data_IF_459217310786
#
_entry.id   IF_459217310786
#
_cell.length_a   1.000
_cell.length_b   1.000
_cell.length_c   1.000
_cell.angle_alpha   90.00
_cell.angle_beta   90.00
_cell.angle_gamma   90.00
#
_symmetry.space_group_name_H-M   'P 1'
#
loop_
_entity.id
_entity.type
_entity.pdbx_description
1 polymer ?
#
# COMPACT_ATOMS: atom_id res chain seq x y z
N UNK A 1 24.34 -59.87 -23.36
CA UNK A 1 25.83 -60.18 -24.41
C UNK A 1 27.28 -60.35 -22.81
N UNK A 2 26.92 -59.74 -22.07
CA UNK A 2 28.50 -59.77 -21.25
C UNK A 2 29.58 -58.55 -21.73
N UNK A 3 29.29 -57.65 -22.97
CA UNK A 3 30.49 -56.74 -23.51
C UNK A 3 30.23 -55.30 -22.82
N UNK A 4 31.46 -55.07 -22.39
CA UNK A 4 31.79 -53.78 -21.89
C UNK A 4 30.51 -52.63 -22.41
N UNK A 5 30.07 -51.56 -20.95
CA UNK A 5 29.16 -50.43 -21.75
C UNK A 5 30.26 -49.37 -21.33
N UNK A 6 30.16 -48.76 -22.53
CA UNK A 6 30.43 -47.13 -23.06
C UNK A 6 29.51 -46.52 -22.93
N UNK A 7 29.48 -45.38 -22.21
CA UNK A 7 29.13 -43.97 -22.14
C UNK A 7 28.52 -43.14 -23.57
N UNK A 8 27.30 -43.34 -24.65
CA UNK A 8 27.56 -42.90 -25.65
C UNK A 8 26.23 -41.64 -25.87
N UNK A 9 25.92 -40.88 -24.83
CA UNK A 9 25.22 -40.13 -24.06
C UNK A 9 24.53 -39.12 -22.75
N UNK A 10 23.91 -38.60 -23.08
CA UNK A 10 22.83 -38.20 -21.61
C UNK A 10 21.86 -37.46 -22.26
N UNK A 11 20.58 -37.67 -21.96
CA UNK A 11 19.52 -37.34 -21.69
C UNK A 11 19.05 -36.00 -20.73
N UNK A 12 19.26 -34.63 -20.60
CA UNK A 12 19.05 -34.02 -19.83
C UNK A 12 17.21 -33.20 -19.81
N UNK A 13 17.13 -33.67 -18.65
CA UNK A 13 15.36 -33.23 -18.43
C UNK A 13 15.42 -32.15 -16.81
N UNK A 14 14.59 -30.97 -17.13
CA UNK A 14 14.56 -29.99 -16.02
C UNK A 14 13.21 -30.05 -15.59
N UNK A 15 12.97 -29.91 -14.54
CA UNK A 15 11.84 -29.88 -13.61
C UNK A 15 11.91 -28.54 -12.51
N UNK A 16 10.82 -28.08 -12.66
CA UNK A 16 10.54 -27.09 -11.50
C UNK A 16 9.78 -27.57 -10.20
N UNK A 17 10.71 -27.50 -9.25
CA UNK A 17 10.17 -27.81 -8.02
C UNK A 17 9.70 -27.01 -6.61
N UNK A 18 9.36 -26.94 -5.78
CA UNK A 18 9.17 -26.25 -4.91
C UNK A 18 9.50 -26.64 -3.50
N UNK A 19 10.45 -25.79 -2.94
CA UNK A 19 11.02 -25.57 -1.20
C UNK A 19 10.32 -25.29 -0.39
N UNK A 20 9.26 -25.42 0.02
CA UNK A 20 8.67 -24.88 1.24
C UNK A 20 9.42 -23.54 2.24
N UNK A 21 8.74 -22.40 2.15
CA UNK A 21 9.98 -21.76 3.68
C UNK A 21 9.61 -22.62 4.90
N UNK A 22 10.28 -22.20 5.50
CA UNK A 22 10.70 -23.20 7.17
C UNK A 22 10.78 -21.68 8.09
N UNK A 23 10.41 -21.79 9.18
CA UNK A 23 10.86 -21.38 10.71
C UNK A 23 12.31 -21.28 10.70
N UNK A 24 13.01 -20.73 11.59
CA UNK A 24 14.44 -20.99 12.24
C UNK A 24 14.22 -20.23 13.59
N UNK A 25 14.91 -20.56 14.32
CA UNK A 25 15.10 -19.92 15.77
C UNK A 25 16.89 -19.26 15.52
N UNK A 26 16.86 -17.83 15.96
CA UNK A 26 18.00 -17.25 15.54
C UNK A 26 18.36 -17.30 17.17
N UNK A 27 19.01 -17.45 17.81
CA UNK A 27 20.24 -17.35 18.91
C UNK A 27 20.73 -16.03 19.00
N UNK A 28 20.31 -15.15 19.91
CA UNK A 28 21.41 -13.51 19.91
C UNK A 28 21.80 -13.96 21.50
N UNK A 29 23.30 -14.52 21.37
CA UNK A 29 24.44 -14.08 22.63
C UNK A 29 25.13 -12.84 23.15
N UNK A 30 24.74 -12.73 24.03
CA UNK A 30 25.30 -11.18 24.94
C UNK A 30 26.21 -11.72 25.66
N UNK A 31 27.41 -11.56 25.24
CA UNK A 31 28.49 -12.06 26.96
C UNK A 31 28.39 -10.54 27.53
N UNK A 32 28.71 -10.82 29.09
CA UNK A 32 28.45 -9.64 30.17
C UNK A 32 30.21 -9.97 30.64
N UNK A 33 30.87 -8.94 30.73
CA UNK A 33 31.95 -8.63 31.14
C UNK A 33 32.09 -8.20 32.71
N UNK A 34 32.49 -8.24 34.26
CA UNK A 34 32.52 -7.76 35.19
C UNK A 34 34.55 -7.51 35.26
N UNK A 35 34.51 -6.22 35.44
CA UNK A 35 35.71 -5.42 36.04
C UNK A 35 36.36 -6.01 37.58
N UNK A 36 37.42 -6.71 37.91
CA UNK A 36 37.75 -7.66 39.03
C UNK A 36 38.30 -5.94 39.75
N UNK A 37 38.24 -5.19 39.37
CA UNK A 37 39.04 -4.27 39.91
C UNK A 37 38.06 -2.75 39.91
N UNK A 38 36.90 -2.72 39.73
CA UNK A 38 35.97 -1.72 39.70
C UNK A 38 34.63 -2.41 40.21
N UNK A 39 34.52 -3.66 40.00
CA UNK A 39 33.16 -4.45 39.63
C UNK A 39 32.23 -3.86 38.18
N UNK A 40 32.62 -2.98 37.59
CA UNK A 40 32.10 -2.30 36.23
C UNK A 40 31.40 -3.50 35.51
N UNK A 41 29.84 -3.86 35.28
CA UNK A 41 29.60 -4.65 33.99
C UNK A 41 29.26 -4.07 32.62
N UNK A 42 29.68 -4.19 31.93
CA UNK A 42 30.18 -4.15 30.27
C UNK A 42 29.40 -5.56 29.53
N UNK A 43 28.13 -4.87 28.65
CA UNK A 43 27.62 -5.87 27.66
C UNK A 43 27.29 -5.35 26.38
N UNK A 44 27.48 -5.41 25.16
CA UNK A 44 26.87 -5.08 23.99
C UNK A 44 25.37 -4.99 24.24
N UNK A 45 25.08 -3.78 23.57
CA UNK A 45 23.46 -3.72 23.53
C UNK A 45 22.76 -4.55 22.69
N UNK A 46 21.67 -5.23 23.17
CA UNK A 46 20.77 -5.95 22.30
C UNK A 46 20.30 -5.37 21.38
N UNK A 47 20.37 -6.49 19.99
CA UNK A 47 19.34 -6.03 18.66
C UNK A 47 18.55 -4.85 19.07
N UNK A 48 18.17 -4.20 17.88
CA UNK A 48 16.59 -3.33 17.68
C UNK A 48 16.10 -4.82 17.37
N UNK A 49 15.11 -4.48 18.15
CA UNK A 49 13.36 -4.74 17.43
C UNK A 49 12.22 -4.84 17.14
N UNK A 50 11.57 -4.38 16.01
CA UNK A 50 10.14 -3.89 16.02
C UNK A 50 9.18 -4.04 17.14
N UNK A 51 9.13 -5.40 17.65
CA UNK A 51 8.33 -6.17 18.73
C UNK A 51 8.63 -5.72 20.12
N UNK A 52 9.23 -5.35 20.47
CA UNK A 52 10.21 -4.65 22.22
C UNK A 52 9.89 -6.55 22.67
N UNK A 53 10.89 -6.81 23.25
CA UNK A 53 10.75 -8.12 24.03
C UNK A 53 9.73 -8.84 23.10
N UNK A 54 9.47 -9.20 21.91
CA UNK A 54 8.90 -9.88 20.70
C UNK A 54 10.07 -11.29 20.68
N UNK A 55 9.15 -12.59 20.06
CA UNK A 55 10.14 -13.60 19.51
C UNK A 55 9.99 -13.48 17.71
N UNK A 56 9.51 -12.55 17.32
CA UNK A 56 9.47 -11.94 15.93
C UNK A 56 10.84 -11.50 15.43
N UNK A 57 11.20 -12.00 14.63
CA UNK A 57 11.84 -11.39 14.09
C UNK A 57 11.88 -10.90 12.94
N UNK A 58 12.78 -9.82 12.26
CA UNK A 58 12.36 -8.97 11.18
C UNK A 58 11.45 -9.64 10.00
N UNK A 59 11.87 -10.98 9.49
CA UNK A 59 11.64 -11.89 8.33
C UNK A 59 10.69 -12.35 8.84
N UNK A 60 9.93 -12.87 9.73
CA UNK A 60 8.75 -13.39 10.13
C UNK A 60 7.64 -11.83 10.10
N UNK A 61 7.58 -11.07 10.82
CA UNK A 61 7.33 -9.71 10.71
C UNK A 61 7.33 -9.20 8.82
N UNK A 62 7.98 -9.20 8.23
CA UNK A 62 8.04 -9.24 6.66
C UNK A 62 6.73 -10.10 6.22
N UNK A 63 7.38 -11.52 6.11
CA UNK A 63 6.04 -12.13 5.71
C UNK A 63 4.83 -12.48 6.38
N UNK A 64 4.46 -11.89 7.76
CA UNK A 64 3.41 -12.20 8.13
C UNK A 64 2.43 -10.47 7.32
N UNK A 65 2.93 -9.70 6.77
CA UNK A 65 2.99 -7.88 6.63
C UNK A 65 2.40 -8.60 5.19
N UNK A 66 3.51 -9.28 4.42
CA UNK A 66 3.25 -9.68 2.71
C UNK A 66 2.00 -10.55 2.71
N UNK A 67 2.10 -11.57 3.37
CA UNK A 67 0.83 -12.31 3.45
C UNK A 67 0.20 -12.37 3.53
N UNK A 68 -0.89 -10.95 4.25
CA UNK A 68 -1.51 -10.14 4.96
C UNK A 68 -2.15 -9.07 3.80
N UNK A 69 -1.40 -8.92 3.34
CA UNK A 69 -1.95 -7.40 2.42
C UNK A 69 -1.63 -7.69 0.95
N UNK A 70 -0.54 -8.28 0.82
CA UNK A 70 -0.54 -8.61 -0.57
C UNK A 70 -1.16 -10.02 -1.16
N UNK A 71 -0.69 -10.88 -0.19
CA UNK A 71 -1.74 -12.03 -0.50
C UNK A 71 -2.50 -12.26 0.08
N UNK A 72 -3.18 -11.31 0.30
CA UNK A 72 -4.94 -11.07 0.81
C UNK A 72 -4.97 -12.32 1.92
N UNK A 73 -4.23 -12.75 2.63
CA UNK A 73 -4.01 -14.04 3.32
C UNK A 73 -4.50 -13.86 4.99
N UNK A 74 -5.49 -13.83 5.52
CA UNK A 74 -6.11 -13.39 6.90
C UNK A 74 -5.16 -14.24 7.86
N UNK A 75 -5.41 -13.30 8.49
CA UNK A 75 -4.02 -13.95 10.13
C UNK A 75 -4.65 -15.17 10.45
N UNK A 76 -5.87 -15.51 10.69
CA UNK A 76 -6.18 -16.71 10.85
C UNK A 76 -5.50 -18.37 10.66
N UNK A 77 -6.13 -17.79 8.91
CA UNK A 77 -5.75 -18.22 8.59
C UNK A 77 -4.02 -18.78 7.97
N UNK A 78 -3.28 -17.97 8.72
CA UNK A 78 -1.68 -17.95 8.78
C UNK A 78 -1.33 -18.45 9.60
N UNK A 79 -1.75 -18.42 10.87
CA UNK A 79 -1.99 -18.56 12.18
C UNK A 79 -2.28 -20.53 11.97
N UNK A 80 -2.85 -21.02 11.15
CA UNK A 80 -3.45 -22.63 10.75
C UNK A 80 -2.33 -22.93 10.33
N UNK A 81 -1.66 -22.11 9.08
CA UNK A 81 -0.33 -22.49 8.70
C UNK A 81 0.78 -22.62 8.98
N UNK A 82 0.70 -21.66 9.83
CA UNK A 82 2.32 -22.15 11.34
C UNK A 82 1.81 -23.18 11.89
N UNK A 83 0.43 -23.28 12.46
CA UNK A 83 0.59 -24.75 12.89
C UNK A 83 0.72 -25.76 12.69
N UNK A 84 0.57 -25.84 11.00
CA UNK A 84 0.85 -27.16 10.67
C UNK A 84 2.54 -27.53 10.47
N UNK A 85 3.32 -25.98 10.55
CA UNK A 85 4.51 -26.37 10.65
C UNK A 85 5.36 -26.04 12.09
N UNK A 86 4.34 -26.44 12.92
CA UNK A 86 4.54 -26.96 14.46
C UNK A 86 4.63 -25.33 15.45
N UNK A 87 3.80 -24.18 14.51
CA UNK A 87 4.36 -23.39 15.53
C UNK A 87 3.44 -22.45 15.29
N UNK A 88 3.01 -22.60 16.80
CA UNK A 88 1.70 -22.10 17.33
C UNK A 88 1.40 -20.70 17.70
N UNK A 89 0.54 -20.03 17.06
CA UNK A 89 0.37 -18.11 16.96
C UNK A 89 -0.54 -18.29 17.28
N UNK A 90 -0.85 -17.93 18.53
CA UNK A 90 -2.34 -16.63 18.09
C UNK A 90 -2.66 -15.69 17.56
N UNK A 91 -3.72 -15.82 16.52
CA UNK A 91 -4.05 -14.50 15.93
C UNK A 91 -4.19 -13.13 16.33
N UNK A 92 -4.47 -13.16 17.48
CA UNK A 92 -4.18 -11.69 18.87
C UNK A 92 -2.31 -11.67 18.04
N UNK A 93 -1.88 -12.04 18.42
CA UNK A 93 -0.36 -12.04 18.21
C UNK A 93 -0.06 -11.87 17.35
N UNK A 94 -0.46 -12.44 16.42
CA UNK A 94 -0.29 -12.06 14.94
C UNK A 94 -0.76 -10.31 14.19
N UNK A 95 -1.64 -9.90 14.67
CA UNK A 95 -2.48 -9.18 15.48
C UNK A 95 -1.69 -7.54 15.64
N UNK A 96 -1.41 -7.66 16.82
CA UNK A 96 -0.12 -7.00 17.24
C UNK A 96 1.19 -6.58 16.70
N UNK A 97 1.71 -7.89 16.12
CA UNK A 97 3.28 -7.74 15.43
C UNK A 97 2.86 -6.98 14.10
N UNK A 98 1.45 -7.22 13.74
CA UNK A 98 1.10 -6.37 12.52
C UNK A 98 1.24 -4.76 12.58
N UNK A 99 0.75 -4.43 13.87
CA UNK A 99 0.57 -3.12 14.52
C UNK A 99 2.44 -2.76 14.78
N UNK A 100 2.43 -3.52 15.39
CA UNK A 100 4.26 -3.04 16.18
C UNK A 100 5.38 -2.94 14.51
N UNK A 101 5.20 -3.74 13.44
CA UNK A 101 5.60 -3.79 12.20
C UNK A 101 4.88 -2.19 11.47
N UNK A 102 4.13 -2.19 11.31
CA UNK A 102 3.11 -0.49 11.19
C UNK A 102 3.87 0.66 11.65
N UNK A 103 3.78 0.73 12.89
CA UNK A 103 4.29 1.66 13.67
C UNK A 103 6.26 1.63 13.24
N UNK A 104 7.15 0.56 12.93
CA UNK A 104 8.25 0.34 12.75
C UNK A 104 8.65 1.24 11.43
N UNK A 105 7.56 0.86 10.38
CA UNK A 105 7.93 1.61 9.10
C UNK A 105 6.77 3.00 8.80
N UNK A 106 6.23 3.14 9.80
CA UNK A 106 5.62 5.10 9.55
C UNK A 106 6.50 5.98 8.82
N UNK A 107 7.50 5.96 9.73
CA UNK A 107 8.73 7.11 8.89
C UNK A 107 9.00 7.06 7.68
N UNK A 108 9.01 6.03 7.12
CA UNK A 108 9.29 5.96 5.52
C UNK A 108 7.84 6.21 5.04
N UNK A 109 6.86 5.78 5.61
CA UNK A 109 5.32 6.27 5.29
C UNK A 109 5.49 8.14 4.98
N UNK A 110 5.69 8.45 6.09
CA UNK A 110 5.73 9.60 6.36
C UNK A 110 6.82 10.71 5.24
N UNK A 111 7.85 9.79 5.14
CA UNK A 111 8.36 10.35 3.91
C UNK A 111 8.12 10.65 2.69
N UNK A 112 7.40 9.38 2.66
CA UNK A 112 7.18 9.27 1.43
C UNK A 112 6.07 10.23 0.79
N UNK A 113 5.31 10.62 2.03
CA UNK A 113 4.16 11.33 2.00
C UNK A 113 4.59 12.94 1.86
N UNK A 114 5.24 12.94 2.37
CA UNK A 114 5.78 14.29 2.24
C UNK A 114 7.07 14.68 0.71
N UNK A 115 7.14 13.07 0.40
CA UNK A 115 7.79 13.33 -1.11
C UNK A 115 6.99 13.66 -2.03
N UNK A 116 5.63 13.07 -1.77
CA UNK A 116 4.77 12.87 -3.01
C UNK A 116 3.35 14.20 -2.72
N UNK A 117 3.16 14.41 -1.85
CA UNK A 117 2.52 15.81 -1.29
C UNK A 117 3.14 17.07 -1.87
N UNK A 118 4.21 16.94 -1.10
CA UNK A 118 5.16 18.16 -1.29
C UNK A 118 5.98 18.77 -2.70
N UNK A 119 5.88 17.14 -3.39
CA UNK A 119 7.04 17.43 -4.61
C UNK A 119 6.72 17.05 -5.62
N UNK A 120 4.94 17.06 -5.96
CA UNK A 120 4.79 16.88 -6.96
C UNK A 120 3.22 18.47 -7.35
N UNK A 121 3.67 18.12 -8.81
CA UNK A 121 2.79 19.27 -9.56
C UNK A 121 1.16 19.52 -9.84
N UNK A 122 1.21 18.02 -9.56
CA UNK A 122 -0.39 17.43 -9.94
C UNK A 122 -0.47 16.18 -9.42
N UNK A 123 -1.50 16.10 -8.72
CA UNK A 123 -1.95 14.61 -7.76
C UNK A 123 -3.41 14.38 -8.12
N UNK A 124 -3.40 13.44 -8.74
CA UNK A 124 -5.11 12.17 -8.58
C UNK A 124 -5.45 11.81 -7.29
N UNK A 125 -6.58 12.04 -6.87
CA UNK A 125 -6.84 11.87 -5.70
C UNK A 125 -8.40 11.21 -5.94
N UNK A 126 -8.61 10.19 -4.86
CA UNK A 126 -10.15 9.36 -4.43
C UNK A 126 -10.24 9.00 -3.51
N UNK A 127 -11.17 8.86 -3.10
CA UNK A 127 -11.51 7.73 -1.49
C UNK A 127 -12.57 6.47 -2.06
N UNK A 128 -11.91 5.59 -1.42
CA UNK A 128 -12.34 4.42 -1.48
C UNK A 128 -12.92 4.15 0.12
N UNK A 129 -14.58 3.61 0.35
CA UNK A 129 -15.33 3.17 1.68
C UNK A 129 -14.64 1.71 2.35
N UNK A 130 -14.23 1.78 3.37
CA UNK A 130 -13.91 0.65 3.86
C UNK A 130 -14.41 0.42 5.21
N UNK A 131 -14.83 -1.26 5.01
CA UNK A 131 -15.28 -1.04 6.26
C UNK A 131 -14.52 -1.64 7.21
N UNK A 132 -14.90 -0.57 9.03
CA UNK A 132 -13.79 -1.13 9.76
C UNK A 132 -14.99 -1.20 10.90
N UNK A 133 -13.80 -2.37 11.59
CA UNK A 133 -14.86 -3.28 12.42
C UNK A 133 -15.39 -2.19 14.30
N UNK A 134 -16.46 -1.93 14.49
CA UNK A 134 -16.80 -1.43 15.69
C UNK A 134 -16.49 -2.34 17.32
N UNK A 135 -15.68 -2.52 17.60
CA UNK A 135 -15.50 -3.14 18.80
C UNK A 135 -16.77 -3.25 19.69
N UNK A 136 -17.15 -4.63 20.32
CA UNK A 136 -18.49 -4.39 21.20
C UNK A 136 -19.96 -3.96 20.58
N UNK A 137 -20.12 -3.90 19.77
CA UNK A 137 -21.10 -3.82 18.68
C UNK A 137 -21.51 -4.52 17.79
N UNK A 138 -20.83 -5.54 17.26
CA UNK A 138 -20.83 -6.72 16.48
C UNK A 138 -20.88 -6.11 15.11
N UNK A 139 -20.62 -5.15 14.73
CA UNK A 139 -21.27 -4.39 13.36
C UNK A 139 -19.97 -3.36 13.13
N UNK A 140 -19.62 -3.42 11.63
CA UNK A 140 -18.87 -2.59 10.98
C UNK A 140 -19.57 -1.30 10.95
N UNK A 141 -18.44 0.00 11.00
CA UNK A 141 -19.07 1.41 10.14
C UNK A 141 -18.03 1.58 9.19
N UNK A 142 -18.61 2.33 8.45
CA UNK A 142 -17.69 2.72 7.18
C UNK A 142 -16.71 4.01 7.38
N UNK A 143 -15.56 3.76 7.14
CA UNK A 143 -14.69 4.28 6.65
C UNK A 143 -13.96 4.30 5.63
N UNK A 144 -12.81 5.47 5.42
CA UNK A 144 -12.30 5.68 4.19
C UNK A 144 -11.14 5.56 4.06
N UNK A 145 -10.81 5.43 2.92
CA UNK A 145 -9.07 5.15 1.88
C UNK A 145 -8.75 6.31 1.51
N UNK A 146 -8.04 6.96 1.58
CA UNK A 146 -8.15 8.35 0.44
C UNK A 146 -6.25 8.26 -0.16
N UNK A 147 -6.28 8.14 -1.40
CA UNK A 147 -5.61 7.52 -2.24
C UNK A 147 -5.30 9.25 -2.84
N UNK A 148 -3.55 9.50 -2.69
CA UNK A 148 -3.24 10.63 -3.39
C UNK A 148 -1.92 10.02 -4.55
N UNK A 149 -1.96 10.19 -6.27
CA UNK A 149 -1.15 9.69 -6.70
C UNK A 149 -0.96 10.80 -7.62
N UNK A 150 0.81 10.24 -7.61
CA UNK A 150 1.34 11.08 -8.71
C UNK A 150 2.29 10.22 -9.94
N UNK A 151 1.45 10.76 -11.10
CA UNK A 151 2.10 9.17 -12.08
C UNK A 151 2.48 10.53 -13.46
N UNK A 152 3.75 11.08 -13.79
CA UNK A 152 3.64 12.23 -14.67
C UNK A 152 4.35 11.19 -15.92
N UNK A 153 4.04 10.07 -15.64
CA UNK A 153 4.79 8.87 -17.17
C UNK A 153 3.37 9.50 -18.57
N UNK A 154 2.04 10.01 -18.40
CA UNK A 154 1.08 10.48 -19.39
C UNK A 154 1.70 11.63 -20.18
N UNK A 155 2.09 12.12 -19.51
CA UNK A 155 2.70 13.71 -20.15
C UNK A 155 4.94 13.77 -20.40
N UNK A 156 5.52 12.54 -20.34
CA UNK A 156 6.83 12.32 -19.96
C UNK A 156 7.47 12.94 -19.08
N UNK A 157 6.77 13.16 -17.68
CA UNK A 157 7.65 13.84 -16.58
C UNK A 157 8.57 12.66 -16.29
N UNK A 158 9.62 13.25 -15.61
CA UNK A 158 10.88 11.91 -14.91
C UNK A 158 10.64 11.81 -13.60
N UNK A 159 9.43 12.07 -12.89
CA UNK A 159 9.57 11.21 -11.53
C UNK A 159 8.96 10.15 -11.44
N UNK A 160 9.26 9.21 -11.10
CA UNK A 160 8.63 7.64 -10.86
C UNK A 160 7.19 8.19 -10.17
N UNK A 161 6.46 7.40 -10.71
CA UNK A 161 4.85 6.95 -10.11
C UNK A 161 4.98 6.65 -8.48
N UNK A 162 4.23 7.01 -8.20
CA UNK A 162 4.18 7.06 -6.23
C UNK A 162 2.38 7.25 -5.95
N UNK A 163 2.20 6.43 -4.81
CA UNK A 163 1.15 6.29 -3.94
C UNK A 163 1.11 7.02 -2.66
N UNK A 164 0.39 7.60 -2.34
CA UNK A 164 0.21 7.69 -0.71
C UNK A 164 -1.20 7.75 -0.44
N UNK A 165 -1.70 7.03 0.65
CA UNK A 165 -2.92 6.57 1.05
C UNK A 165 -3.27 7.19 2.75
N UNK A 166 -3.90 7.38 3.19
CA UNK A 166 -4.16 8.20 4.59
C UNK A 166 -6.09 7.72 4.75
N UNK A 167 -6.17 6.85 5.85
CA UNK A 167 -7.31 6.17 7.02
C UNK A 167 -7.89 7.38 7.45
N UNK A 168 -9.26 7.26 7.64
CA UNK A 168 -10.03 8.40 8.09
C UNK A 168 -11.55 7.61 8.36
N UNK A 169 -12.16 8.39 9.38
CA UNK A 169 -13.73 7.42 10.19
C UNK A 169 -14.34 7.79 9.30
N UNK A 170 -14.41 9.07 8.39
CA UNK A 170 -15.21 9.31 7.65
C UNK A 170 -14.95 10.20 6.30
N UNK A 171 -16.59 10.87 5.56
CA UNK A 171 -15.70 11.37 4.05
C UNK A 171 -15.89 12.58 4.57
N UNK A 172 -15.29 13.54 5.76
CA UNK A 172 -15.52 15.37 5.73
C UNK A 172 -14.42 15.68 4.51
N UNK A 173 -14.55 16.97 4.34
CA UNK A 173 -13.91 17.72 3.87
C UNK A 173 -12.90 18.17 4.65
N UNK A 174 -12.76 18.18 6.19
CA UNK A 174 -11.42 18.26 6.78
C UNK A 174 -10.63 17.24 6.23
N UNK A 175 -10.84 16.24 6.00
CA UNK A 175 -9.97 15.12 5.80
C UNK A 175 -8.56 15.41 4.80
N UNK A 176 -9.63 15.96 3.23
CA UNK A 176 -8.69 16.21 2.31
C UNK A 176 -7.72 17.57 2.37
N UNK A 177 -8.53 18.34 3.28
CA UNK A 177 -7.77 19.44 3.45
C UNK A 177 -6.65 19.36 4.60
N UNK A 178 -6.81 18.45 5.69
CA UNK A 178 -5.70 18.40 6.55
C UNK A 178 -4.39 17.41 5.62
N UNK A 179 -4.59 16.10 4.88
CA UNK A 179 -3.70 15.83 4.34
C UNK A 179 -3.20 16.73 2.93
N UNK A 180 -3.63 17.03 2.32
CA UNK A 180 -3.27 18.26 1.64
C UNK A 180 -2.79 19.23 1.74
N UNK A 181 -2.48 20.11 3.09
CA UNK A 181 -2.41 20.93 3.45
C UNK A 181 -0.92 21.41 3.45
N UNK A 182 0.05 20.87 2.55
CA UNK A 182 1.62 21.35 2.11
C UNK A 182 1.59 21.27 0.37
N UNK A 183 0.25 20.72 -0.14
CA UNK A 183 0.04 20.50 -1.53
C UNK A 183 -0.30 22.06 -2.19
N UNK A 184 0.67 22.26 -3.33
CA UNK A 184 0.25 23.61 -4.00
C UNK A 184 0.20 22.84 -5.94
N UNK A 185 -0.85 23.12 -6.21
CA UNK A 185 -0.61 22.57 -7.79
C UNK A 185 -2.26 21.90 -7.87
N UNK A 186 -2.43 21.55 -9.17
CA UNK A 186 -3.64 20.65 -9.64
C UNK A 186 -4.11 19.71 -9.01
N UNK A 187 -5.00 19.10 -8.85
CA UNK A 187 -5.79 18.20 -8.08
C UNK A 187 -7.07 17.89 -9.08
N UNK A 188 -6.63 16.72 -9.46
CA UNK A 188 -7.26 15.61 -10.86
C UNK A 188 -8.13 14.83 -9.77
N UNK A 189 -9.41 14.80 -9.45
CA UNK A 189 -10.62 14.60 -8.36
C UNK A 189 -11.74 14.19 -9.23
N UNK A 190 -12.39 13.51 -8.37
CA UNK A 190 -14.22 13.17 -8.39
C UNK A 190 -15.40 14.97 -8.28
N UNK A 191 -16.10 15.00 -8.67
CA UNK A 191 -16.83 16.24 -8.22
C UNK A 191 -17.37 16.21 -6.75
N UNK A 192 -16.67 15.61 -5.83
CA UNK A 192 -16.87 15.36 -4.45
C UNK A 192 -17.00 17.14 -3.79
N UNK A 193 -18.20 17.10 -3.37
CA UNK A 193 -18.22 18.60 -2.65
C UNK A 193 -17.33 18.94 -1.37
N UNK A 194 -16.79 17.42 -0.84
CA UNK A 194 -15.75 17.89 0.43
C UNK A 194 -14.31 18.25 0.06
N UNK A 195 -13.79 18.48 -1.33
CA UNK A 195 -13.07 18.96 -1.86
C UNK A 195 -12.82 20.22 -2.05
N UNK A 196 -14.03 21.22 -2.19
CA UNK A 196 -14.44 22.51 -2.46
C UNK A 196 -13.39 23.22 -1.41
N UNK A 197 -13.01 23.12 -0.20
CA UNK A 197 -12.52 23.76 0.95
C UNK A 197 -11.00 24.12 -0.15
N UNK A 198 -10.17 22.74 -0.72
CA UNK A 198 -9.29 22.66 -1.06
C UNK A 198 -9.04 23.98 -2.25
N UNK A 199 -9.86 24.37 -2.87
CA UNK A 199 -9.87 25.12 -4.13
C UNK A 199 -10.66 26.76 -3.98
N UNK A 200 -10.97 26.82 -2.30
CA UNK A 200 -10.84 28.38 -1.79
C UNK A 200 -9.91 28.70 -1.67
N UNK A 201 -9.92 29.98 -1.77
CA UNK A 201 -8.89 31.28 -2.09
C UNK A 201 -8.26 31.64 -0.13
N UNK A 202 -9.32 31.40 0.16
CA UNK A 202 -8.90 31.20 1.71
C UNK A 202 -8.35 30.52 2.38
N UNK A 203 -8.02 29.24 1.38
CA UNK A 203 -7.36 27.88 2.09
C UNK A 203 -5.50 28.60 2.61
N UNK A 204 -5.13 28.44 3.89
CA UNK A 204 -3.81 28.34 3.90
C UNK A 204 -2.91 27.32 2.46
N UNK A 205 -1.91 28.54 2.62
CA UNK A 205 -0.86 28.18 1.32
C UNK A 205 -1.57 27.79 0.15
N UNK A 206 -3.05 28.97 -0.38
CA UNK A 206 -3.69 29.22 -1.48
C UNK A 206 -3.90 28.08 -2.23
N UNK A 207 -5.13 28.45 -3.25
CA UNK A 207 -6.03 27.50 -3.33
C UNK A 207 -5.55 26.73 -4.72
N UNK A 208 -6.07 25.31 -4.67
CA UNK A 208 -5.63 24.06 -5.84
C UNK A 208 -6.30 24.30 -6.82
N UNK A 209 -5.73 24.58 -7.94
CA UNK A 209 -6.18 24.39 -9.44
C UNK A 209 -6.76 22.84 -9.14
N UNK A 210 -8.19 23.07 -9.88
CA UNK A 210 -9.53 22.05 -9.87
C UNK A 210 -9.00 21.57 -11.07
N UNK A 211 -9.08 20.12 -11.52
CA UNK A 211 -9.30 19.14 -12.33
C UNK A 211 -10.16 18.40 -12.56
N UNK A 212 -11.20 18.36 -12.99
CA UNK A 212 -12.20 16.98 -13.09
C UNK A 212 -11.67 15.81 -13.86
N UNK A 213 -11.78 14.81 -13.18
CA UNK A 213 -11.54 13.26 -13.54
C UNK A 213 -12.42 12.86 -14.78
N UNK A 214 -12.02 12.65 -16.16
CA UNK A 214 -12.81 12.25 -16.96
C UNK A 214 -12.95 10.68 -16.84
N UNK A 215 -12.54 9.66 -16.27
CA UNK A 215 -13.05 8.49 -15.85
C UNK A 215 -13.93 8.71 -14.98
N UNK A 216 -14.38 9.79 -13.94
CA UNK A 216 -15.77 9.45 -13.14
C UNK A 216 -16.47 10.10 -13.96
N UNK A 217 -16.70 11.37 -14.63
CA UNK A 217 -17.42 11.69 -15.68
C UNK A 217 -17.71 10.67 -16.73
N UNK A 218 -17.05 10.03 -17.11
CA UNK A 218 -17.65 8.97 -18.30
C UNK A 218 -18.55 8.26 -17.98
N UNK A 219 -17.81 7.56 -16.23
CA UNK A 219 -18.83 6.75 -15.31
C UNK A 219 -20.35 7.38 -15.35
N UNK A 220 -20.30 8.51 -14.88
CA UNK A 220 -21.52 9.44 -14.74
C UNK A 220 -22.54 9.46 -16.28
N UNK A 221 -22.14 9.21 -17.00
CA UNK A 221 -22.60 9.37 -18.56
C UNK A 221 -22.97 7.55 -18.82
N UNK A 222 -22.38 7.02 -18.81
CA UNK A 222 -22.55 5.56 -18.88
C UNK A 222 -23.69 5.12 -17.81
N UNK A 223 -23.54 5.62 -16.55
CA UNK A 223 -25.02 5.12 -15.96
C UNK A 223 -25.84 5.41 -16.41
N UNK A 224 -26.12 6.74 -16.44
CA UNK A 224 -27.48 7.51 -17.50
C UNK A 224 -27.86 6.48 -18.65
N UNK A 225 -26.88 6.39 -19.49
CA UNK A 225 -27.12 5.39 -20.58
C UNK A 225 -27.43 4.20 -20.96
N UNK A 226 -26.69 3.30 -19.76
CA UNK A 226 -27.52 2.30 -19.31
C UNK A 226 -28.68 2.19 -18.38
N UNK A 227 -29.15 2.83 -18.20
CA UNK A 227 -30.20 3.05 -17.36
C UNK A 227 -31.25 3.32 -18.20
N UNK A 228 -31.17 4.36 -19.22
CA UNK A 228 -32.10 5.57 -19.82
C UNK A 228 -32.20 5.07 -21.25
N UNK A 229 -31.00 4.44 -21.75
CA UNK A 229 -31.05 4.41 -22.95
C UNK A 229 -30.70 5.71 -23.90
N UNK A 230 -30.32 6.56 -23.16
CA UNK A 230 -30.20 8.11 -23.57
C UNK A 230 -29.35 8.27 -24.49
N UNK A 231 -29.57 8.88 -25.70
CA UNK A 231 -28.91 9.20 -26.92
C UNK A 231 -27.97 10.31 -26.64
N UNK A 232 -28.10 11.44 -25.90
CA UNK A 232 -26.89 12.43 -25.39
C UNK A 232 -26.34 11.63 -24.60
N UNK A 233 -26.11 10.98 -23.47
CA UNK A 233 -25.38 10.33 -23.29
C UNK A 233 -24.35 9.28 -23.71
N UNK A 234 -24.72 9.13 -24.80
CA UNK A 234 -24.31 7.95 -25.83
C UNK A 234 -22.93 8.58 -26.56
N UNK A 235 -23.60 9.67 -27.25
CA UNK A 235 -23.03 10.93 -27.60
C UNK A 235 -21.50 11.12 -27.00
N UNK A 236 -21.66 12.33 -25.81
CA UNK A 236 -20.88 12.35 -24.67
C UNK A 236 -19.48 11.31 -24.23
N UNK A 237 -20.52 10.06 -24.35
CA UNK A 237 -19.32 8.60 -24.52
C UNK A 237 -18.57 8.78 -25.42
N UNK A 238 -19.11 8.49 -26.45
CA UNK A 238 -18.61 8.77 -28.20
C UNK A 238 -17.22 9.88 -27.77
N UNK A 239 -17.83 11.23 -27.44
CA UNK A 239 -16.47 12.36 -27.45
C UNK A 239 -15.46 11.91 -26.43
N UNK A 240 -16.01 11.44 -25.72
CA UNK A 240 -14.85 11.41 -24.47
C UNK A 240 -13.87 9.80 -24.72
N UNK A 241 -14.58 9.02 -25.65
CA UNK A 241 -13.69 8.14 -26.40
C UNK A 241 -12.87 8.66 -27.27
N UNK A 242 -13.41 9.64 -28.34
CA UNK A 242 -12.20 10.28 -29.43
C UNK A 242 -10.76 11.06 -28.45
N UNK A 243 -11.25 11.63 -27.33
CA UNK A 243 -10.50 12.18 -26.60
C UNK A 243 -9.40 11.23 -25.97
N UNK A 244 -9.66 10.17 -25.77
CA UNK A 244 -9.06 9.09 -25.13
C UNK A 244 -8.11 8.08 -26.19
N UNK A 245 -8.57 8.30 -27.03
CA UNK A 245 -8.10 8.03 -28.48
C UNK A 245 -6.66 9.23 -29.14
N UNK A 246 -6.79 10.03 -28.81
CA UNK A 246 -6.06 11.05 -29.26
C UNK A 246 -4.67 10.92 -28.14
N UNK A 247 -5.46 10.41 -26.54
CA UNK A 247 -4.53 10.12 -25.40
C UNK A 247 -2.95 9.18 -25.82
N UNK A 248 -3.76 8.30 -26.34
CA UNK A 248 -3.00 7.04 -26.34
C UNK A 248 -1.74 7.15 -27.53
N UNK A 249 -1.75 8.02 -28.50
CA UNK A 249 -1.22 9.11 -29.30
C UNK A 249 -0.07 9.52 -28.73
N UNK A 250 -0.10 10.53 -27.57
CA UNK A 250 0.46 11.29 -27.30
C UNK A 250 0.93 10.88 -25.72
N UNK A 251 0.42 9.45 -25.39
CA UNK A 251 1.16 8.91 -24.50
C UNK A 251 3.10 8.79 -24.30
N UNK A 252 3.22 9.30 -23.05
CA UNK A 252 4.80 9.52 -22.70
C UNK A 252 5.60 10.40 -23.39
N UNK A 253 4.70 11.43 -23.92
CA UNK A 253 5.17 12.31 -25.19
C UNK A 253 5.03 13.76 -24.31
N UNK A 254 5.93 14.19 -23.98
CA UNK A 254 5.97 16.39 -23.13
C UNK A 254 4.65 16.97 -23.98
#
# INVERSE_FOLDING_TARGET
>A
CGGGLRRIGEDVTESLDYVPGRFKVVRHVREAFACRACEQVVQAPAPHHAVPRGRAGPGLLAHIAVAKFDDHLPLYRQAEIYARDGVDLATSTLSGWLGATAAAVMPLVDLLRRGVIAGSDVLHGDDTPVPVLAPGTGKTTTGRLWTYVRDERTHGGARPPAAVFFASPDRRGERPLAHLARFSGVLVADGYAGFNGLYAGTRPGGALTEAACWAHVRRKFFDVHAATGSTLAAEALARIGALYGIERGLHGKP
#
